data_IF_981555675926
#
_entry.id   IF_981555675926
#
_cell.length_a   1.000
_cell.length_b   1.000
_cell.length_c   1.000
_cell.angle_alpha   90.00
_cell.angle_beta   90.00
_cell.angle_gamma   90.00
#
_symmetry.space_group_name_H-M   'P 1'
#
loop_
_entity.id
_entity.type
_entity.pdbx_description
1 polymer ?
#
# COMPACT_ATOMS: atom_id res chain seq x y z
N UNK A 1 17.10 -1.44 10.71
CA UNK A 1 17.07 0.15 11.46
C UNK A 1 18.00 1.09 11.36
N UNK A 2 19.20 1.37 11.11
CA UNK A 2 19.90 2.55 10.30
C UNK A 2 19.72 2.83 9.56
N UNK A 3 19.14 2.33 8.35
CA UNK A 3 18.37 3.21 7.01
C UNK A 3 17.19 3.51 7.33
N UNK A 4 16.23 3.59 7.93
CA UNK A 4 15.17 4.02 8.53
C UNK A 4 15.28 5.63 9.68
N UNK A 5 16.17 5.47 10.14
CA UNK A 5 16.99 6.62 10.90
C UNK A 5 17.80 7.51 9.97
N UNK A 6 18.29 7.04 9.59
CA UNK A 6 19.32 7.83 8.23
C UNK A 6 18.03 8.30 7.10
N UNK A 7 17.00 7.73 6.56
CA UNK A 7 15.80 8.46 5.39
C UNK A 7 15.25 9.60 6.91
N UNK A 8 14.80 9.29 8.27
CA UNK A 8 14.09 10.04 9.06
C UNK A 8 14.60 11.23 9.17
N UNK A 9 16.20 11.16 9.22
CA UNK A 9 16.99 12.26 9.87
C UNK A 9 17.22 13.33 8.43
N UNK A 10 17.18 12.56 7.63
CA UNK A 10 17.43 13.14 5.83
C UNK A 10 15.94 14.14 6.07
N UNK A 11 14.75 13.58 6.24
CA UNK A 11 13.36 14.02 6.03
C UNK A 11 13.48 15.19 6.97
N UNK A 12 13.64 14.95 8.07
CA UNK A 12 13.77 16.46 9.05
C UNK A 12 14.88 17.81 8.54
N UNK A 13 15.33 17.12 8.26
CA UNK A 13 16.70 18.62 7.49
C UNK A 13 16.46 19.42 6.35
N UNK A 14 15.22 19.03 5.67
CA UNK A 14 14.55 19.75 4.66
C UNK A 14 13.25 20.32 4.73
N UNK A 15 13.23 21.97 4.27
CA UNK A 15 11.86 21.90 3.85
C UNK A 15 11.52 22.40 2.63
N UNK A 16 10.23 21.99 2.34
CA UNK A 16 9.72 22.46 0.79
C UNK A 16 9.37 23.61 1.17
N UNK A 17 9.48 24.57 -0.14
CA UNK A 17 9.33 26.01 -0.12
C UNK A 17 8.45 26.37 -2.45
N UNK A 18 7.31 26.76 -2.39
CA UNK A 18 6.42 26.84 -2.98
C UNK A 18 6.91 27.99 -3.72
N UNK A 19 6.50 28.27 -5.10
CA UNK A 19 6.38 29.59 -5.78
C UNK A 19 6.37 31.06 -5.20
N UNK A 20 4.76 30.70 -4.37
CA UNK A 20 4.21 31.99 -3.33
C UNK A 20 5.16 32.02 -2.33
N UNK A 21 6.05 31.24 -1.90
CA UNK A 21 6.73 31.36 -0.35
C UNK A 21 5.75 30.94 0.67
N UNK A 22 4.87 29.83 0.31
CA UNK A 22 4.72 29.09 1.24
C UNK A 22 5.56 27.87 1.32
N UNK A 23 6.01 27.13 3.14
CA UNK A 23 7.04 26.52 3.46
C UNK A 23 5.88 25.20 4.52
N UNK A 24 7.22 23.87 4.01
CA UNK A 24 6.19 22.90 4.61
C UNK A 24 7.35 21.93 5.35
N UNK A 25 7.30 21.33 6.32
CA UNK A 25 8.11 20.41 6.66
C UNK A 25 8.04 19.27 5.41
N UNK A 26 9.60 18.65 5.40
CA UNK A 26 9.49 17.74 4.22
C UNK A 26 9.14 16.47 4.46
N UNK A 27 9.15 16.23 5.89
CA UNK A 27 9.07 14.83 7.02
C UNK A 27 7.28 15.25 6.55
N UNK A 28 6.26 15.89 7.02
CA UNK A 28 5.45 16.16 6.85
C UNK A 28 4.55 16.01 5.72
N UNK A 29 5.27 16.20 4.58
CA UNK A 29 4.44 16.18 3.20
C UNK A 29 4.78 14.26 2.93
N UNK A 30 6.49 13.76 3.33
CA UNK A 30 6.51 12.26 2.69
C UNK A 30 4.92 11.65 3.20
N UNK A 31 4.89 11.82 5.07
CA UNK A 31 3.98 10.87 5.72
C UNK A 31 2.43 11.93 4.93
N UNK A 32 2.42 12.56 4.67
CA UNK A 32 0.92 12.53 4.34
C UNK A 32 0.49 11.83 2.90
N UNK A 33 1.58 11.20 2.06
CA UNK A 33 1.60 10.57 0.83
C UNK A 33 0.85 8.87 0.85
N UNK A 34 -0.17 8.54 -0.01
CA UNK A 34 -0.67 7.23 -0.05
C UNK A 34 0.74 6.05 -0.08
N UNK A 35 1.74 6.13 0.56
CA UNK A 35 2.65 5.65 0.48
C UNK A 35 2.88 5.34 1.72
N UNK A 36 2.26 6.28 2.56
CA UNK A 36 2.39 5.87 4.57
C UNK A 36 1.30 4.45 4.58
N UNK A 37 2.12 3.60 5.42
CA UNK A 37 1.83 2.47 5.96
C UNK A 37 0.33 2.82 6.73
N UNK A 38 -0.19 3.35 7.17
CA UNK A 38 -1.24 3.78 7.63
C UNK A 38 -2.31 4.59 7.36
N UNK A 39 -1.89 5.07 6.22
CA UNK A 39 -3.25 5.48 5.19
C UNK A 39 -3.24 4.16 4.29
N UNK A 40 -2.00 3.84 3.40
CA UNK A 40 -2.53 2.69 2.65
C UNK A 40 -3.30 1.31 3.11
N UNK A 41 -3.25 1.41 4.70
CA UNK A 41 -4.13 0.43 5.91
C UNK A 41 -5.41 0.98 5.68
N UNK A 42 -5.67 2.04 5.66
CA UNK A 42 -7.32 2.00 6.35
C UNK A 42 -7.71 2.50 4.36
N UNK A 43 -6.90 3.08 3.57
CA UNK A 43 -7.25 2.66 2.12
C UNK A 43 -7.88 1.30 1.59
N UNK A 44 -6.73 0.45 1.98
CA UNK A 44 -7.27 -1.02 1.87
C UNK A 44 -8.50 -1.40 2.48
N UNK A 45 -8.53 -1.27 3.44
CA UNK A 45 -9.59 -1.58 4.69
C UNK A 45 -10.94 -1.19 4.52
N UNK A 46 -11.40 0.06 3.98
CA UNK A 46 -12.03 0.97 3.03
C UNK A 46 -12.79 0.28 2.15
N UNK A 47 -11.38 -0.01 0.82
CA UNK A 47 -11.75 -0.60 -0.13
C UNK A 47 -12.52 -2.31 0.03
N UNK A 48 -12.17 -2.99 1.35
CA UNK A 48 -12.48 -4.29 1.24
C UNK A 48 -13.63 -4.34 1.66
N UNK A 49 -14.33 -3.33 2.95
CA UNK A 49 -15.69 -2.90 3.42
C UNK A 49 -16.05 -2.88 2.18
N UNK A 50 -16.67 -1.81 1.30
CA UNK A 50 -16.78 -1.39 0.20
C UNK A 50 -17.00 -2.81 -0.84
N UNK A 51 -16.10 -3.49 -1.00
CA UNK A 51 -16.86 -4.51 -1.82
C UNK A 51 -17.70 -5.83 -1.10
N UNK A 52 -17.06 -5.86 0.41
CA UNK A 52 -18.10 -6.79 1.42
C UNK A 52 -19.61 -6.09 1.04
N UNK A 53 -19.81 -5.26 1.62
CA UNK A 53 -21.02 -4.84 1.27
C UNK A 53 -21.86 -5.14 -0.15
N UNK A 54 -21.00 -4.80 -1.12
CA UNK A 54 -21.62 -5.31 -2.85
C UNK A 54 -21.96 -6.74 -3.05
N UNK A 55 -21.31 -7.65 -2.39
CA UNK A 55 -21.33 -8.49 -2.42
C UNK A 55 -22.61 -9.12 -1.49
N UNK A 56 -22.33 -8.91 -0.30
CA UNK A 56 -23.77 -8.84 0.74
C UNK A 56 -25.35 -8.87 -0.31
N UNK A 57 -25.13 -7.16 -0.51
CA UNK A 57 -26.39 -6.88 -1.69
C UNK A 57 -26.81 -7.42 -2.73
N UNK A 58 -25.67 -8.57 -3.09
CA UNK A 58 -25.87 -9.24 -4.57
C UNK A 58 -26.44 -10.73 -4.11
N UNK A 59 -26.34 -10.87 -3.05
CA UNK A 59 -26.38 -12.68 -2.12
C UNK A 59 -25.21 -12.86 -2.67
N UNK A 60 -23.90 -13.01 -3.11
CA UNK A 60 -22.55 -13.68 -3.42
C UNK A 60 -22.43 -14.12 -2.61
N UNK A 61 -21.82 -15.09 -2.84
CA UNK A 61 -21.12 -16.45 -1.57
C UNK A 61 -19.68 -16.33 -1.39
N UNK A 62 -19.15 -16.05 -0.04
CA UNK A 62 -17.63 -16.30 -0.33
C UNK A 62 -17.19 -17.79 -0.50
N UNK A 63 -16.28 -18.10 -1.53
CA UNK A 63 -15.31 -19.42 -1.59
C UNK A 63 -13.94 -18.83 -1.29
N UNK A 64 -12.95 -19.56 -0.54
CA UNK A 64 -11.91 -19.81 -0.40
C UNK A 64 -11.14 -20.82 -1.17
N UNK A 65 -10.73 -20.21 -2.23
CA UNK A 65 -10.38 -21.81 -3.31
C UNK A 65 -8.62 -21.22 -3.28
N UNK A 66 -7.88 -22.48 -3.27
CA UNK A 66 -6.39 -22.75 -3.38
C UNK A 66 -6.22 -23.60 -5.12
N UNK A 67 -6.20 -22.11 -5.83
CA UNK A 67 -5.85 -22.30 -7.34
C UNK A 67 -4.29 -22.68 -7.55
N UNK A 68 -4.27 -24.01 -7.58
CA UNK A 68 -2.56 -24.66 -7.75
C UNK A 68 -2.18 -24.68 -9.39
N UNK A 69 -1.14 -24.71 -9.59
CA UNK A 69 -0.86 -25.42 -11.45
C UNK A 69 -0.96 -26.41 -11.68
N UNK A 70 -1.64 -26.91 -13.26
CA UNK A 70 -2.11 -28.22 -13.24
C UNK A 70 -0.86 -28.67 -13.42
N UNK A 71 -0.43 -30.27 -13.30
CA UNK A 71 0.32 -31.02 -13.39
C UNK A 71 1.57 -30.64 -14.41
N UNK A 72 0.60 -30.31 -15.64
CA UNK A 72 1.40 -29.95 -16.62
C UNK A 72 2.16 -28.79 -17.34
N UNK A 73 1.56 -28.28 -16.45
CA UNK A 73 2.11 -26.47 -16.44
C UNK A 73 3.40 -25.71 -15.32
N UNK A 74 3.66 -27.26 -14.79
CA UNK A 74 4.69 -26.99 -13.75
C UNK A 74 6.05 -27.02 -15.24
N UNK A 75 6.95 -26.01 -14.45
CA UNK A 75 8.05 -26.16 -15.13
C UNK A 75 9.04 -27.64 -14.76
N UNK A 76 8.87 -28.34 -15.82
CA UNK A 76 9.74 -29.51 -15.45
C UNK A 76 10.94 -29.51 -15.82
N UNK A 77 12.50 -29.93 -15.32
CA UNK A 77 13.55 -30.61 -15.37
C UNK A 77 13.71 -31.03 -16.47
N UNK A 78 13.37 -31.41 -17.19
CA UNK A 78 13.68 -32.65 -18.32
C UNK A 78 14.24 -31.69 -19.08
N UNK A 79 15.58 -32.08 -19.38
CA UNK A 79 16.30 -32.02 -20.36
C UNK A 79 16.70 -32.95 -21.53
#
# INVERSE_FOLDING_TARGET
>A
RAQREKTRDFLKSFMLENEDGFTIDLETVYYAGVSNPVHRKAEMMATMKGLELLAEARGDKAVFLTVTCPSKYHATTEN
#
